data_IF_881864902000
#
_entry.id   IF_881864902000
#
_cell.length_a   1.000
_cell.length_b   1.000
_cell.length_c   1.000
_cell.angle_alpha   90.00
_cell.angle_beta   90.00
_cell.angle_gamma   90.00
#
_symmetry.space_group_name_H-M   'P 1'
#
loop_
_entity.id
_entity.type
_entity.pdbx_description
1 polymer ?
#
# COMPACT_ATOMS: atom_id res chain seq x y z
N UNK A 1 -1.45 -4.14 -33.14
CA UNK A 1 0.10 -4.92 -32.08
C UNK A 1 -0.71 -5.27 -31.00
N UNK A 2 -0.45 -6.84 -30.23
CA UNK A 2 -0.92 -7.58 -29.48
C UNK A 2 -0.28 -6.67 -27.86
N UNK A 3 0.00 -5.42 -27.15
CA UNK A 3 0.02 -5.06 -25.98
C UNK A 3 0.07 -6.25 -25.05
N UNK A 4 1.03 -6.88 -24.57
CA UNK A 4 1.09 -7.72 -23.31
C UNK A 4 -0.05 -7.23 -22.87
N UNK A 5 -1.32 -7.63 -21.84
CA UNK A 5 -2.06 -7.13 -21.03
C UNK A 5 -1.25 -7.40 -19.52
N UNK A 6 -1.12 -5.84 -18.69
CA UNK A 6 -0.35 -5.41 -17.33
C UNK A 6 -0.51 -6.95 -16.55
N UNK A 7 -1.43 -7.22 -16.62
CA UNK A 7 -1.56 -9.02 -15.52
C UNK A 7 -0.55 -9.91 -15.77
N UNK A 8 -0.04 -9.57 -16.90
CA UNK A 8 1.20 -10.90 -17.84
C UNK A 8 2.32 -10.71 -17.16
N UNK A 9 2.87 -9.29 -16.83
CA UNK A 9 4.17 -8.81 -16.86
C UNK A 9 4.61 -8.88 -15.09
N UNK A 10 3.46 -8.63 -14.10
CA UNK A 10 3.86 -8.58 -13.11
C UNK A 10 3.46 -9.72 -12.75
N UNK A 11 2.38 -10.20 -12.42
CA UNK A 11 1.72 -11.79 -12.37
C UNK A 11 3.19 -13.31 -12.03
N UNK A 12 2.94 -13.58 -11.05
CA UNK A 12 4.02 -15.15 -10.75
C UNK A 12 3.19 -15.65 -11.52
N UNK A 13 3.92 -16.49 -12.64
CA UNK A 13 3.54 -17.77 -13.47
C UNK A 13 3.55 -18.78 -12.69
N UNK A 14 3.01 -19.79 -13.09
CA UNK A 14 3.32 -21.32 -12.42
C UNK A 14 4.80 -21.63 -12.78
N UNK A 15 5.84 -21.86 -12.05
CA UNK A 15 6.86 -22.39 -12.00
C UNK A 15 6.90 -23.48 -11.27
N UNK A 16 7.09 -24.84 -12.59
CA UNK A 16 7.16 -26.37 -11.98
C UNK A 16 5.98 -26.82 -10.76
N UNK A 17 6.02 -26.80 -9.67
CA UNK A 17 4.83 -27.64 -9.08
C UNK A 17 4.52 -26.26 -7.72
N UNK A 18 5.45 -25.09 -7.70
CA UNK A 18 4.89 -24.11 -7.33
C UNK A 18 3.70 -22.91 -8.20
N UNK A 19 2.57 -23.29 -7.05
CA UNK A 19 1.16 -22.15 -7.36
C UNK A 19 1.65 -20.74 -7.36
N UNK A 20 1.21 -19.99 -8.35
CA UNK A 20 0.83 -18.59 -8.32
C UNK A 20 0.62 -17.86 -6.70
N UNK A 21 -0.61 -18.87 -6.27
CA UNK A 21 -1.03 -18.55 -5.02
C UNK A 21 -0.10 -18.61 -3.12
N UNK A 22 0.73 -20.05 -3.98
CA UNK A 22 2.02 -20.44 -3.10
C UNK A 22 3.57 -19.33 -3.01
N UNK A 23 3.39 -18.83 -4.49
CA UNK A 23 4.67 -17.92 -4.56
C UNK A 23 3.79 -16.07 -3.91
N UNK A 24 2.24 -15.86 -4.09
CA UNK A 24 2.00 -14.88 -3.38
C UNK A 24 1.99 -15.07 -1.26
N UNK A 25 2.12 -16.22 -1.25
CA UNK A 25 2.26 -16.50 0.00
C UNK A 25 3.50 -16.24 0.80
N UNK A 26 4.46 -16.59 0.23
CA UNK A 26 6.12 -16.59 0.33
C UNK A 26 6.43 -15.01 0.28
N UNK A 27 6.15 -14.79 -0.32
CA UNK A 27 6.12 -13.41 -1.16
C UNK A 27 5.66 -12.31 0.24
N UNK A 28 4.85 -12.48 1.28
CA UNK A 28 3.29 -12.01 1.65
C UNK A 28 4.68 -12.80 3.48
N UNK A 29 5.11 -13.67 3.61
CA UNK A 29 5.69 -14.47 4.72
C UNK A 29 7.18 -13.57 4.78
N UNK A 30 7.55 -13.66 3.54
CA UNK A 30 9.05 -12.79 3.13
C UNK A 30 9.24 -11.18 3.63
N UNK A 31 8.08 -10.83 3.01
CA UNK A 31 7.70 -9.10 3.53
C UNK A 31 7.20 -8.85 5.11
N UNK A 32 6.66 -10.04 5.62
CA UNK A 32 5.98 -9.27 7.28
C UNK A 32 7.94 -9.86 7.75
N UNK A 33 7.80 -10.41 7.37
CA UNK A 33 9.55 -10.88 8.60
C UNK A 33 10.54 -10.02 8.36
N UNK A 34 10.58 -9.08 6.83
CA UNK A 34 11.33 -8.13 6.38
C UNK A 34 10.78 -7.05 7.21
N UNK A 35 9.63 -6.47 7.51
CA UNK A 35 8.49 -5.58 8.05
C UNK A 35 9.09 -5.30 9.41
N UNK A 36 8.94 -6.88 10.28
CA UNK A 36 8.96 -7.09 11.52
C UNK A 36 10.78 -6.98 11.69
N UNK A 37 11.70 -7.04 10.68
CA UNK A 37 12.66 -6.72 11.35
C UNK A 37 13.78 -5.40 11.46
N UNK A 38 12.68 -4.55 10.13
CA UNK A 38 12.85 -3.43 9.88
C UNK A 38 12.41 -2.61 11.13
N UNK A 39 11.31 -3.14 11.68
CA UNK A 39 10.67 -2.59 13.01
C UNK A 39 11.20 -2.62 14.33
N UNK A 40 11.95 -3.89 14.27
CA UNK A 40 13.16 -4.30 15.68
C UNK A 40 14.43 -3.50 15.46
N UNK A 41 15.26 -2.98 13.96
CA UNK A 41 16.17 -1.91 13.88
C UNK A 41 15.53 -0.68 13.77
N UNK A 42 14.33 -0.07 13.72
CA UNK A 42 13.84 1.16 14.11
C UNK A 42 13.90 1.43 15.45
N UNK A 43 13.31 0.21 16.35
CA UNK A 43 13.27 0.71 17.96
C UNK A 43 14.67 0.46 18.54
N UNK A 44 15.85 0.31 17.90
CA UNK A 44 17.04 -0.03 18.34
C UNK A 44 18.23 1.52 17.73
N UNK A 45 17.87 1.53 17.09
CA UNK A 45 18.50 2.58 15.80
C UNK A 45 18.04 3.64 15.27
N UNK A 46 16.53 3.78 15.71
CA UNK A 46 16.06 5.22 14.85
C UNK A 46 16.21 5.38 13.82
N UNK A 47 16.66 4.64 12.77
CA UNK A 47 16.55 4.46 11.62
C UNK A 47 15.72 3.50 10.87
N UNK A 48 14.98 3.53 9.97
CA UNK A 48 14.13 2.60 9.12
C UNK A 48 14.67 2.02 7.76
N UNK A 49 15.42 1.06 7.68
CA UNK A 49 16.35 0.92 6.79
C UNK A 49 17.83 0.96 6.32
N UNK A 50 18.49 1.70 7.88
CA UNK A 50 19.67 2.30 7.77
C UNK A 50 19.64 3.62 7.24
N UNK A 51 18.27 3.99 7.01
CA UNK A 51 18.66 5.64 6.97
C UNK A 51 17.18 6.47 8.14
N UNK A 52 17.74 7.85 8.24
CA UNK A 52 16.91 8.49 8.97
C UNK A 52 14.63 8.33 8.45
N UNK A 53 14.49 8.34 9.37
CA UNK A 53 12.86 8.35 9.02
C UNK A 53 12.22 9.57 7.96
N UNK A 54 12.99 10.35 8.11
CA UNK A 54 12.46 11.19 7.09
C UNK A 54 12.67 11.13 5.91
N UNK A 55 14.12 10.13 5.46
CA UNK A 55 14.81 9.83 4.47
C UNK A 55 13.57 8.71 3.92
N UNK A 56 13.68 7.14 4.75
CA UNK A 56 12.57 6.67 4.60
C UNK A 56 11.34 6.67 4.48
N UNK A 57 10.29 7.78 4.56
CA UNK A 57 9.53 8.23 4.31
C UNK A 57 9.22 8.26 3.03
N UNK A 58 10.17 8.55 2.37
CA UNK A 58 9.93 9.03 0.84
C UNK A 58 9.53 7.92 0.35
N UNK A 59 10.11 6.43 0.89
CA UNK A 59 9.83 4.89 -0.07
C UNK A 59 8.59 4.31 0.28
N UNK A 60 7.91 5.16 1.24
CA UNK A 60 6.66 4.50 1.83
C UNK A 60 5.49 4.56 0.21
N UNK A 61 5.21 5.32 -0.35
CA UNK A 61 4.37 5.35 -1.41
C UNK A 61 4.48 4.29 -2.66
N UNK A 62 6.09 4.35 -2.93
CA UNK A 62 6.58 3.76 -3.86
C UNK A 62 6.20 2.04 -3.62
N UNK A 63 6.63 1.73 -2.61
CA UNK A 63 5.81 0.04 -2.10
C UNK A 63 5.26 0.12 -1.76
N UNK A 64 4.24 1.03 -1.42
CA UNK A 64 2.88 0.65 -1.19
C UNK A 64 1.90 0.45 -2.06
N UNK A 65 2.48 1.37 -3.11
CA UNK A 65 1.33 1.30 -4.65
C UNK A 65 1.70 -0.35 -5.45
N UNK A 66 3.43 -0.86 -5.33
CA UNK A 66 3.75 -1.51 -5.97
C UNK A 66 3.10 -3.08 -5.35
N UNK A 67 2.92 -2.81 -3.82
CA UNK A 67 2.04 -4.00 -3.28
C UNK A 67 0.70 -4.22 -3.51
N UNK A 68 0.38 -2.94 -3.29
CA UNK A 68 -1.79 -3.01 -3.49
C UNK A 68 -1.82 -3.21 -4.85
N UNK A 69 -1.42 -2.12 -5.52
CA UNK A 69 -1.87 -2.07 -7.23
C UNK A 69 -1.56 -2.76 -8.25
N UNK A 70 0.22 -3.23 -8.15
CA UNK A 70 1.10 -4.40 -8.34
C UNK A 70 0.35 -5.72 -8.42
N UNK A 71 1.03 -6.05 -7.33
CA UNK A 71 0.65 -7.35 -6.51
C UNK A 71 -0.75 -7.81 -6.44
N UNK A 72 -1.41 -6.97 -5.65
CA UNK A 72 -2.76 -7.50 -4.83
C UNK A 72 -3.86 -6.94 -6.18
N UNK A 73 -4.08 -5.97 -6.55
CA UNK A 73 -4.92 -5.38 -7.50
C UNK A 73 -5.00 -5.80 -8.76
N UNK A 74 -3.58 -6.36 -9.40
CA UNK A 74 -3.85 -7.32 -10.41
C UNK A 74 -3.58 -8.66 -10.67
N UNK A 75 -3.10 -9.09 -9.55
CA UNK A 75 -3.62 -10.71 -8.78
C UNK A 75 -4.97 -11.28 -8.68
N UNK A 76 -5.77 -9.89 -7.96
CA UNK A 76 -6.99 -10.08 -7.69
C UNK A 76 -8.07 -10.55 -9.33
N UNK A 77 -7.30 -9.33 -10.00
CA UNK A 77 -8.03 -9.27 -11.37
C UNK A 77 -7.72 -10.28 -12.61
N UNK A 78 -7.26 -11.70 -12.23
CA UNK A 78 -7.42 -12.69 -12.65
C UNK A 78 -8.12 -14.14 -12.52
N UNK A 79 -8.66 -13.78 -11.28
CA UNK A 79 -10.04 -14.18 -10.24
C UNK A 79 -11.37 -13.91 -10.21
N UNK A 80 -11.40 -12.75 -10.13
CA UNK A 80 -12.56 -11.56 -9.54
C UNK A 80 -12.52 -10.41 -10.71
N UNK A 81 -14.11 -10.08 -10.91
CA UNK A 81 -14.08 -8.59 -11.75
C UNK A 81 -13.46 -7.74 -11.27
N UNK A 82 -13.41 -6.92 -12.24
CA UNK A 82 -12.42 -5.47 -11.95
C UNK A 82 -12.96 -4.83 -10.75
N UNK A 83 -14.68 -4.63 -10.28
CA UNK A 83 -14.75 -4.02 -9.36
C UNK A 83 -14.56 -4.81 -7.95
N UNK A 84 -14.70 -5.91 -7.70
CA UNK A 84 -14.05 -6.61 -6.65
C UNK A 84 -12.55 -6.67 -6.62
N UNK A 85 -12.04 -6.61 -7.38
CA UNK A 85 -10.59 -6.31 -7.24
C UNK A 85 -10.14 -4.89 -6.91
N UNK A 86 -11.10 -4.17 -7.08
CA UNK A 86 -10.56 -2.60 -6.07
C UNK A 86 -11.18 -2.65 -4.98
N UNK A 87 -12.10 -3.28 -4.79
CA UNK A 87 -12.82 -3.47 -3.44
C UNK A 87 -11.94 -4.19 -2.10
N UNK A 88 -11.65 -5.48 -2.87
CA UNK A 88 -10.79 -6.47 -1.62
C UNK A 88 -9.12 -5.35 -1.48
N UNK A 89 -8.95 -5.21 -2.59
CA UNK A 89 -7.22 -4.18 -2.65
C UNK A 89 -7.35 -2.90 -2.05
N UNK A 90 -8.63 -2.34 -1.85
CA UNK A 90 -8.40 -0.65 -1.22
C UNK A 90 -9.15 -1.43 0.38
N UNK A 91 -9.69 -2.37 0.60
CA UNK A 91 -10.07 -2.52 2.06
C UNK A 91 -8.45 -3.03 2.70
N UNK A 92 -7.99 -4.16 2.11
CA UNK A 92 -6.21 -4.45 2.43
C UNK A 92 -5.41 -3.33 2.51
N UNK A 93 -5.33 -2.17 1.56
CA UNK A 93 -4.81 -0.99 1.80
C UNK A 93 -5.57 -0.17 3.12
N UNK A 94 -6.38 -0.09 3.47
CA UNK A 94 -7.26 0.76 4.81
C UNK A 94 -6.16 -0.01 6.01
N UNK A 95 -6.45 -1.47 5.87
CA UNK A 95 -6.11 -2.46 6.88
C UNK A 95 -4.69 -2.37 7.29
N UNK A 96 -3.73 -2.15 6.20
CA UNK A 96 -2.60 -1.89 5.99
C UNK A 96 -2.26 -0.67 7.21
N UNK A 97 -2.78 0.25 7.29
CA UNK A 97 -2.78 1.24 8.35
C UNK A 97 -2.55 1.01 9.47
N UNK A 98 -2.90 -0.10 10.00
CA UNK A 98 -3.15 -0.19 11.33
C UNK A 98 -1.38 -0.65 12.04
N UNK A 99 -0.48 -0.79 11.10
CA UNK A 99 0.94 -1.18 11.14
C UNK A 99 1.54 0.41 11.95
N UNK A 100 0.75 1.92 11.28
CA UNK A 100 1.03 3.08 12.15
C UNK A 100 1.24 3.26 12.96
N UNK A 101 0.69 1.73 14.30
CA UNK A 101 0.63 2.08 15.58
C UNK A 101 2.19 1.92 16.17
N UNK A 102 3.05 1.02 15.39
CA UNK A 102 4.45 0.54 15.74
C UNK A 102 5.31 1.36 15.16
N UNK A 103 5.15 2.62 14.27
CA UNK A 103 6.12 3.02 14.04
C UNK A 103 5.64 4.83 14.23
N UNK A 104 4.62 5.25 14.20
CA UNK A 104 4.36 6.77 14.33
C UNK A 104 4.22 6.84 16.16
N UNK A 105 5.23 7.29 17.01
CA UNK A 105 4.58 7.65 18.11
C UNK A 105 3.68 8.61 18.26
N UNK A 106 2.78 8.68 19.60
CA UNK A 106 1.46 9.08 19.57
C UNK A 106 0.83 9.53 18.40
N UNK A 107 0.13 8.39 17.64
CA UNK A 107 -0.86 8.52 16.35
C UNK A 107 -2.30 8.34 17.25
N UNK A 108 -3.08 9.43 17.28
CA UNK A 108 -4.44 9.22 18.23
C UNK A 108 -5.34 7.86 17.38
N UNK A 109 -5.97 7.47 18.32
CA UNK A 109 -7.11 6.76 17.84
C UNK A 109 -7.83 7.19 16.62
N UNK A 110 -8.69 8.15 16.72
CA UNK A 110 -8.99 9.07 15.47
C UNK A 110 -8.13 8.97 14.26
N UNK A 111 -7.07 9.59 14.34
CA UNK A 111 -6.28 9.68 13.48
C UNK A 111 -5.97 8.29 12.21
N UNK A 112 -5.98 6.71 13.37
CA UNK A 112 -5.69 5.96 12.58
C UNK A 112 -6.81 5.31 12.32
N UNK A 113 -7.78 5.66 12.62
CA UNK A 113 -9.21 5.04 12.26
C UNK A 113 -9.45 6.11 10.83
N UNK A 114 -9.33 7.02 11.24
CA UNK A 114 -9.40 8.16 9.92
C UNK A 114 -8.69 7.77 8.99
N UNK A 115 -7.67 7.42 9.10
CA UNK A 115 -6.59 7.05 7.87
C UNK A 115 -6.70 5.33 7.21
N UNK A 116 -7.29 4.56 7.98
CA UNK A 116 -8.16 3.43 7.65
C UNK A 116 -9.08 3.43 6.64
N UNK A 117 -10.25 4.44 7.23
CA UNK A 117 -11.48 4.35 6.46
C UNK A 117 -11.20 5.29 5.22
N UNK A 118 -10.29 6.42 5.06
CA UNK A 118 -10.14 7.50 3.97
C UNK A 118 -9.50 6.63 2.90
N UNK A 119 -8.14 6.08 3.68
CA UNK A 119 -7.33 5.14 2.36
C UNK A 119 -8.44 3.91 1.97
N UNK A 120 -8.83 2.68 3.03
CA UNK A 120 -10.17 2.19 1.83
C UNK A 120 -10.99 2.66 1.04
N UNK A 121 -11.78 3.89 1.32
CA UNK A 121 -12.94 3.77 0.96
C UNK A 121 -12.77 5.02 -0.07
N UNK A 122 -11.94 5.51 -0.05
CA UNK A 122 -11.99 6.96 -1.01
C UNK A 122 -10.44 6.94 -1.55
N UNK A 123 -9.52 6.83 -0.94
CA UNK A 123 -7.89 7.23 -1.91
C UNK A 123 -7.90 5.33 -2.60
N UNK A 124 -7.63 4.74 -1.31
CA UNK A 124 -7.84 2.93 -2.24
C UNK A 124 -8.60 2.77 -3.25
N UNK A 125 -9.78 3.22 -4.03
CA UNK A 125 -10.46 2.81 -5.08
C UNK A 125 -9.96 3.97 -6.52
N UNK A 126 -9.92 4.82 -5.68
CA UNK A 126 -9.75 6.36 -6.91
C UNK A 126 -8.07 5.72 -7.40
N UNK A 127 -7.40 5.17 -6.66
CA UNK A 127 -5.68 4.63 -7.13
C UNK A 127 -5.83 3.66 -7.68
N UNK A 128 -6.69 2.53 -7.22
CA UNK A 128 -6.83 1.48 -7.81
C UNK A 128 -7.78 1.68 -9.34
N UNK A 129 -8.35 2.77 -9.53
CA UNK A 129 -9.02 3.01 -10.88
C UNK A 129 -8.02 3.58 -11.48
N UNK A 130 -7.68 4.29 -11.26
CA UNK A 130 -6.75 5.41 -12.15
C UNK A 130 -5.21 4.49 -12.52
N UNK A 131 -4.78 2.94 -11.81
CA UNK A 131 -4.21 2.36 -12.44
C UNK A 131 -4.03 1.57 -13.29
N UNK A 132 -5.55 0.72 -13.15
CA UNK A 132 -6.04 0.28 -14.16
C UNK A 132 -6.92 0.90 -15.54
N UNK A 133 -7.05 2.33 -15.47
CA UNK A 133 -7.12 3.20 -16.44
C UNK A 133 -5.66 3.76 -16.91
N UNK A 134 -5.10 4.18 -16.62
CA UNK A 134 -3.21 4.49 -16.98
C UNK A 134 -2.85 2.88 -17.21
N UNK A 135 -2.78 2.07 -16.98
CA UNK A 135 -1.49 1.25 -16.96
C UNK A 135 -0.62 1.26 -16.24
N UNK A 136 -0.18 1.97 -15.25
CA UNK A 136 0.74 2.41 -15.03
C UNK A 136 0.78 3.16 -13.50
N UNK A 137 1.93 1.94 -12.51
CA UNK A 137 1.58 1.99 -11.21
C UNK A 137 2.61 4.04 -10.79
N UNK A 138 3.55 4.40 -11.28
CA UNK A 138 4.18 5.46 -11.02
C UNK A 138 3.15 6.34 -11.09
N UNK A 139 2.18 6.31 -11.79
CA UNK A 139 0.68 7.61 -11.39
C UNK A 139 0.18 7.53 -10.32
N UNK A 140 0.00 6.73 -9.73
CA UNK A 140 -0.47 5.95 -8.14
C UNK A 140 0.61 6.31 -7.35
N UNK A 141 1.70 6.12 -7.13
CA UNK A 141 3.05 6.75 -6.83
C UNK A 141 2.98 8.32 -6.56
N UNK A 142 2.78 8.76 -7.66
CA UNK A 142 3.22 10.54 -7.64
C UNK A 142 1.75 10.64 -7.30
N UNK A 143 0.82 10.96 -7.19
CA UNK A 143 -0.83 10.90 -6.51
C UNK A 143 -0.81 10.69 -5.19
N UNK A 144 0.07 9.48 -4.86
CA UNK A 144 0.53 9.11 -3.49
C UNK A 144 0.63 10.09 -2.40
N UNK A 145 2.22 10.29 -3.22
CA UNK A 145 3.13 11.72 -2.43
C UNK A 145 2.45 12.87 -2.68
N UNK A 146 1.95 13.39 -3.20
CA UNK A 146 1.38 14.44 -3.49
C UNK A 146 0.07 14.07 -1.79
N UNK A 147 -0.60 13.61 -2.38
CA UNK A 147 -1.68 12.82 -0.95
C UNK A 147 -0.77 13.36 0.06
N UNK A 148 0.10 12.43 0.55
CA UNK A 148 1.05 12.65 1.72
C UNK A 148 1.45 13.83 1.85
N UNK A 149 1.97 14.68 1.21
CA UNK A 149 2.25 16.33 2.04
C UNK A 149 0.95 16.74 2.09
N UNK A 150 -0.30 16.80 1.56
CA UNK A 150 -1.69 17.22 1.98
C UNK A 150 -2.03 16.80 2.89
N UNK A 151 -1.95 15.76 3.46
CA UNK A 151 -2.67 15.01 4.42
C UNK A 151 -2.63 15.65 5.64
N UNK A 152 -1.31 16.65 6.28
CA UNK A 152 -1.56 16.97 7.67
C UNK A 152 -2.60 18.23 7.91
N UNK A 153 -2.39 19.00 6.54
CA UNK A 153 -3.54 20.42 6.43
C UNK A 153 -4.38 19.56 6.33
N UNK A 154 -5.15 18.34 6.39
CA UNK A 154 -6.34 17.94 6.41
C UNK A 154 -6.97 17.46 7.90
N UNK A 155 -5.35 16.86 8.65
CA UNK A 155 -5.62 16.47 9.97
C UNK A 155 -5.73 17.81 10.66
N UNK A 156 -5.08 18.96 10.40
CA UNK A 156 -4.79 20.15 11.51
C UNK A 156 -6.55 21.01 11.54
N UNK A 157 -7.09 20.85 10.14
CA UNK A 157 -8.14 21.37 9.88
C UNK A 157 -9.12 20.34 10.63
N UNK A 158 -9.37 18.84 10.38
CA UNK A 158 -10.30 18.32 11.10
C UNK A 158 -10.33 18.27 12.28
N UNK A 159 -9.11 18.18 13.26
CA UNK A 159 -8.94 18.87 14.60
C UNK A 159 -9.39 19.96 15.04
N UNK A 160 -9.48 20.62 14.30
CA UNK A 160 -10.63 22.05 14.57
C UNK A 160 -11.86 21.96 14.91
N UNK A 161 -12.27 20.90 14.18
CA UNK A 161 -13.60 21.19 14.54
C UNK A 161 -14.47 19.83 15.77
N UNK A 162 -13.60 19.27 16.18
CA UNK A 162 -13.76 18.08 16.99
C UNK A 162 -13.21 18.36 18.27
N UNK A 163 -13.34 19.68 18.59
CA UNK A 163 -12.90 20.63 20.18
C UNK A 163 -14.06 20.60 20.73
#
# INVERSE_FOLDING_TARGET
>A
MTGTKLEDVLYPKKFWRITPSFQILIVSILFTIYTLTAYLNYQDTGTMFGYPLSISILFVPIYEEIIFRGFILLGLMKYYSWKKAIIISSLLFGLWHLKNIFFISQISQNELIYKMIYTAFIFGPIMAHITLKSKNIWIAVILHYLNNLLAPLFILVFNSYIK
#
